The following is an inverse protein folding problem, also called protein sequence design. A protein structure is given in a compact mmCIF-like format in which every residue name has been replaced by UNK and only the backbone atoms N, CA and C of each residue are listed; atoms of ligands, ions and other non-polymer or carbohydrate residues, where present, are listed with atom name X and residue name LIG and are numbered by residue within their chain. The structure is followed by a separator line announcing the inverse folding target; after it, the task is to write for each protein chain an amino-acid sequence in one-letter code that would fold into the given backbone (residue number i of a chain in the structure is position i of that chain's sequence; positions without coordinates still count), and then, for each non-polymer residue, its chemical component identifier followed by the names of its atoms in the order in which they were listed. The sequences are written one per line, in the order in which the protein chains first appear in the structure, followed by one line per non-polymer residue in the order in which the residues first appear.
data_IF_852372064795
#
_entry.id   IF_852372064795
#
_cell.length_a   1.000
_cell.length_b   1.000
_cell.length_c   1.000
_cell.angle_alpha   90.00
_cell.angle_beta   90.00
_cell.angle_gamma   90.00
#
_symmetry.space_group_name_H-M   'P 1'
#
loop_
_entity.id
_entity.type
_entity.pdbx_description
1 polymer ?
#
# COMPACT_ATOMS: atom_id res chain seq x y z
N UNK A 1 -11.03 14.85 10.63
CA UNK A 1 -9.95 13.76 10.30
C UNK A 1 -8.83 14.09 10.79
N UNK A 2 -8.44 13.30 12.14
CA UNK A 2 -7.01 14.04 13.18
C UNK A 2 -5.87 12.51 11.91
N UNK A 3 -4.80 13.53 11.91
CA UNK A 3 -3.60 12.94 11.49
C UNK A 3 -3.15 12.20 13.01
N UNK A 4 -3.32 10.90 13.12
CA UNK A 4 -2.24 10.94 14.02
C UNK A 4 -0.82 10.57 13.68
N UNK A 5 -0.09 11.16 13.49
CA UNK A 5 1.50 10.98 12.90
C UNK A 5 1.37 10.36 14.61
N UNK A 6 2.15 9.65 14.66
CA UNK A 6 2.58 8.74 15.92
C UNK A 6 4.09 9.58 15.91
N UNK A 7 3.88 10.66 16.49
CA UNK A 7 5.48 11.12 16.54
C UNK A 7 6.23 10.07 17.92
N UNK A 8 6.99 9.24 17.34
CA UNK A 8 7.65 8.22 17.63
C UNK A 8 8.78 9.28 18.36
N UNK A 9 8.61 9.52 19.90
CA UNK A 9 9.64 10.51 20.39
C UNK A 9 11.14 9.65 20.92
N UNK A 10 11.96 9.81 19.58
CA UNK A 10 13.22 8.74 19.74
C UNK A 10 14.18 9.50 20.67
N UNK A 11 13.68 9.59 22.09
CA UNK A 11 14.68 9.44 23.30
C UNK A 11 15.61 8.66 23.66
N UNK A 12 15.48 7.34 22.62
CA UNK A 12 16.08 6.49 22.81
C UNK A 12 17.44 6.52 21.75
N UNK A 13 18.26 7.94 22.71
CA UNK A 13 19.86 7.89 22.20
C UNK A 13 20.36 6.60 22.70
N UNK A 14 21.10 5.47 21.43
CA UNK A 14 22.08 4.39 22.25
C UNK A 14 22.62 5.31 21.52
N UNK A 15 23.91 6.36 22.92
CA UNK A 15 25.17 6.61 22.76
C UNK A 15 26.36 5.76 22.37
N UNK A 16 26.41 5.22 21.49
CA UNK A 16 27.49 4.50 20.60
C UNK A 16 28.77 5.61 20.94
N UNK A 17 29.74 5.32 22.30
CA UNK A 17 30.88 5.81 22.42
C UNK A 17 31.97 5.65 21.51
N UNK A 18 32.16 6.05 20.91
CA UNK A 18 33.67 6.46 20.09
C UNK A 18 34.03 5.49 19.05
N UNK A 19 33.51 6.59 17.58
CA UNK A 19 34.93 6.15 17.19
C UNK A 19 34.52 7.19 15.89
N UNK A 20 36.09 8.33 15.93
CA UNK A 20 36.09 9.67 14.64
C UNK A 20 35.30 8.90 13.12
N UNK A 21 34.47 9.52 13.25
CA UNK A 21 34.21 8.95 11.61
C UNK A 21 32.75 8.27 11.47
N UNK A 22 31.78 8.94 12.20
CA UNK A 22 30.33 7.99 12.04
C UNK A 22 29.69 8.48 11.02
N UNK A 23 29.88 8.31 10.11
CA UNK A 23 29.08 7.65 8.87
C UNK A 23 28.08 6.55 8.67
N UNK A 24 28.31 5.91 10.05
CA UNK A 24 28.02 4.52 10.15
C UNK A 24 26.44 5.07 10.74
N UNK A 25 26.52 5.50 12.21
CA UNK A 25 25.45 6.11 12.84
C UNK A 25 24.14 6.51 12.04
N UNK A 26 23.88 7.45 10.77
CA UNK A 26 23.08 8.26 10.17
C UNK A 26 22.76 6.91 9.05
N UNK A 27 23.43 6.30 8.59
CA UNK A 27 23.30 5.25 7.60
C UNK A 27 22.36 3.99 8.38
N UNK A 28 23.12 3.30 9.62
CA UNK A 28 21.88 2.17 10.08
C UNK A 28 20.39 3.11 10.62
N UNK A 29 20.46 3.71 10.94
CA UNK A 29 19.57 4.67 11.43
C UNK A 29 18.45 4.69 10.41
N UNK A 30 18.75 5.35 9.55
CA UNK A 30 18.01 5.23 7.70
C UNK A 30 17.71 3.97 7.81
N UNK A 31 18.53 2.86 7.84
CA UNK A 31 18.54 1.42 7.24
C UNK A 31 17.30 1.26 8.12
N UNK A 32 17.11 1.21 9.56
CA UNK A 32 16.35 0.66 10.91
C UNK A 32 15.22 1.50 10.10
N UNK A 33 14.61 2.53 10.35
CA UNK A 33 13.67 3.48 9.64
C UNK A 33 13.19 2.48 8.48
N UNK A 34 13.56 2.80 7.34
CA UNK A 34 12.97 1.71 6.42
C UNK A 34 12.85 0.47 6.30
N UNK A 35 13.31 -0.31 7.39
CA UNK A 35 12.54 -1.73 7.42
C UNK A 35 11.55 -1.50 8.47
N UNK A 36 11.76 -0.39 9.80
CA UNK A 36 10.24 -0.61 10.28
C UNK A 36 9.37 0.21 9.42
N UNK A 37 9.36 1.01 8.73
CA UNK A 37 8.18 1.46 7.63
C UNK A 37 7.90 0.41 6.77
N UNK A 38 8.15 -0.68 6.70
CA UNK A 38 8.33 -1.44 5.27
C UNK A 38 7.50 -2.54 5.97
N UNK A 39 8.13 -3.16 7.27
CA UNK A 39 7.40 -3.82 8.15
C UNK A 39 5.76 -3.06 8.26
N UNK A 40 5.92 -1.99 9.02
CA UNK A 40 4.25 -1.36 9.46
C UNK A 40 3.54 -1.57 8.14
N UNK A 41 3.88 -1.16 6.88
CA UNK A 41 3.18 -0.79 5.63
C UNK A 41 2.98 -2.43 5.26
N UNK A 42 3.80 -3.08 5.55
CA UNK A 42 3.08 -4.95 5.20
C UNK A 42 2.08 -5.31 5.99
N UNK A 43 2.20 -5.14 7.34
CA UNK A 43 1.41 -5.63 8.46
C UNK A 43 0.23 -4.71 8.17
N UNK A 44 -0.39 -3.70 7.58
CA UNK A 44 -1.38 -2.78 7.67
C UNK A 44 -1.97 -3.03 6.37
N UNK A 45 -1.10 -3.37 5.37
CA UNK A 45 -1.58 -4.66 3.81
C UNK A 45 -2.11 -5.64 4.27
N UNK A 46 -1.49 -6.30 4.87
CA UNK A 46 -2.46 -7.78 5.37
C UNK A 46 -3.03 -7.70 6.30
N UNK A 47 -3.83 -6.78 7.11
CA UNK A 47 -5.32 -6.54 7.70
C UNK A 47 -6.05 -5.73 6.63
N UNK A 48 -5.53 -4.78 5.96
CA UNK A 48 -6.60 -4.38 4.92
C UNK A 48 -7.05 -5.92 3.89
N UNK A 49 -6.60 -6.52 3.50
CA UNK A 49 -6.71 -7.71 2.99
C UNK A 49 -7.45 -8.58 3.76
N UNK A 50 -7.20 -8.49 5.37
CA UNK A 50 -7.75 -9.86 5.88
C UNK A 50 -9.68 -9.29 6.22
N UNK A 51 -9.70 -7.92 6.15
CA UNK A 51 -11.19 -7.07 6.54
C UNK A 51 -11.80 -8.09 4.53
N UNK A 52 -11.36 -7.28 3.58
CA UNK A 52 -11.59 -7.55 2.25
C UNK A 52 -12.56 -8.72 2.21
N UNK A 53 -11.13 -9.87 2.52
CA UNK A 53 -11.34 -11.60 2.40
C UNK A 53 -12.43 -11.83 2.91
N UNK A 54 -13.00 -10.94 4.25
CA UNK A 54 -14.10 -11.55 4.80
C UNK A 54 -16.12 -10.84 4.12
N UNK A 55 -15.39 -10.14 3.24
CA UNK A 55 -16.67 -9.26 2.21
C UNK A 55 -16.72 -9.29 0.87
N UNK A 56 -15.76 -10.06 0.33
CA UNK A 56 -15.26 -10.85 -0.69
C UNK A 56 -16.54 -11.34 -1.72
N UNK A 57 -17.02 -10.69 -2.44
CA UNK A 57 -18.03 -11.60 -3.68
C UNK A 57 -17.83 -13.07 -3.47
N UNK A 58 -18.76 -13.57 -3.24
CA UNK A 58 -19.00 -15.33 -2.84
C UNK A 58 -18.75 -15.66 -4.27
N UNK A 59 -18.62 -17.56 -3.90
CA UNK A 59 -18.47 -18.10 -4.93
C UNK A 59 -19.29 -18.03 -6.41
N UNK A 60 -20.81 -18.05 -6.02
CA UNK A 60 -22.29 -17.68 -6.64
C UNK A 60 -21.47 -16.71 -7.80
N UNK A 61 -21.58 -15.30 -7.29
CA UNK A 61 -21.53 -14.41 -7.91
C UNK A 61 -20.23 -14.43 -8.97
N UNK A 62 -18.89 -15.00 -8.16
CA UNK A 62 -18.13 -15.09 -9.37
C UNK A 62 -17.84 -16.53 -10.27
N UNK A 63 -18.86 -17.06 -10.04
CA UNK A 63 -19.41 -18.11 -11.27
C UNK A 63 -20.21 -17.68 -12.37
N UNK A 64 -21.21 -16.74 -11.96
CA UNK A 64 -22.01 -16.29 -12.43
C UNK A 64 -21.59 -14.73 -13.37
N UNK A 65 -20.66 -14.23 -12.91
CA UNK A 65 -20.01 -13.25 -13.88
C UNK A 65 -19.13 -14.17 -14.72
N UNK A 66 -18.18 -14.80 -14.15
CA UNK A 66 -17.45 -15.98 -15.22
C UNK A 66 -18.28 -16.31 -16.70
N UNK A 67 -19.30 -17.24 -16.12
CA UNK A 67 -19.66 -17.81 -16.93
C UNK A 67 -20.28 -16.45 -18.32
N UNK A 68 -21.14 -15.58 -17.58
CA UNK A 68 -21.50 -14.54 -18.38
C UNK A 68 -20.93 -13.82 -19.20
N UNK A 69 -19.29 -13.78 -18.78
CA UNK A 69 -18.31 -13.27 -19.52
C UNK A 69 -17.95 -14.24 -20.63
N UNK A 70 -17.90 -15.52 -20.37
CA UNK A 70 -17.07 -16.57 -21.68
C UNK A 70 -18.49 -16.53 -22.43
N UNK A 71 -19.97 -16.05 -22.23
CA UNK A 71 -20.66 -16.30 -23.22
C UNK A 71 -21.08 -14.66 -23.96
N UNK A 72 -20.56 -14.14 -23.56
CA UNK A 72 -20.65 -12.87 -24.25
C UNK A 72 -19.06 -13.04 -25.08
N UNK A 73 -18.17 -13.54 -24.68
CA UNK A 73 -17.33 -13.88 -25.51
C UNK A 73 -17.76 -14.61 -27.47
N UNK A 74 -17.99 -15.47 -26.60
CA UNK A 74 -18.84 -16.78 -27.41
C UNK A 74 -19.76 -15.82 -28.76
N UNK A 75 -20.73 -15.08 -27.96
CA UNK A 75 -21.96 -14.29 -28.90
C UNK A 75 -21.22 -13.39 -29.59
N UNK A 76 -20.26 -12.65 -29.09
CA UNK A 76 -19.22 -12.26 -30.27
C UNK A 76 -18.24 -12.45 -31.11
N UNK A 77 -17.90 -13.89 -30.61
CA UNK A 77 -17.18 -14.59 -32.10
C UNK A 77 -18.27 -15.35 -32.74
N UNK A 78 -19.59 -15.92 -32.57
CA UNK A 78 -20.54 -16.34 -33.28
C UNK A 78 -21.71 -15.74 -33.74
N UNK A 79 -21.55 -14.36 -33.51
CA UNK A 79 -22.41 -12.93 -33.92
C UNK A 79 -24.04 -13.64 -33.17
N UNK A 80 -24.12 -14.24 -32.20
CA UNK A 80 -25.25 -14.76 -32.06
C UNK A 80 -25.70 -13.90 -30.85
N UNK A 81 -27.24 -13.87 -31.16
CA UNK A 81 -27.79 -12.35 -30.05
C UNK A 81 -28.32 -13.10 -28.74
N UNK A 82 -28.20 -14.18 -28.72
CA UNK A 82 -28.55 -15.40 -27.50
C UNK A 82 -27.52 -15.63 -26.53
N UNK A 83 -26.75 -15.65 -27.47
CA UNK A 83 -25.12 -15.96 -26.09
C UNK A 83 -24.86 -14.32 -25.62
N UNK A 84 -24.94 -13.00 -26.09
CA UNK A 84 -24.76 -11.93 -25.98
C UNK A 84 -26.02 -11.61 -25.22
N UNK A 85 -26.85 -11.54 -24.68
CA UNK A 85 -27.78 -11.34 -23.75
C UNK A 85 -27.95 -12.18 -22.90
N UNK A 86 -28.11 -13.81 -22.60
CA UNK A 86 -26.80 -14.24 -21.44
C UNK A 86 -26.17 -14.06 -20.82
N UNK A 87 -25.48 -13.65 -21.57
CA UNK A 87 -23.68 -13.45 -21.07
C UNK A 87 -24.07 -11.77 -20.56
N UNK A 88 -24.83 -10.86 -20.86
CA UNK A 88 -25.14 -9.92 -20.02
C UNK A 88 -26.21 -10.03 -18.99
N UNK A 89 -27.03 -10.35 -19.17
CA UNK A 89 -27.50 -10.53 -17.82
C UNK A 89 -26.80 -11.35 -16.44
N UNK A 90 -26.20 -12.16 -17.49
CA UNK A 90 -24.95 -13.32 -15.73
C UNK A 90 -23.90 -12.06 -15.34
N UNK A 91 -23.60 -10.88 -16.16
CA UNK A 91 -22.65 -10.44 -15.41
C UNK A 91 -23.56 -8.86 -14.89
N UNK A 92 -24.72 -9.13 -14.99
CA UNK A 92 -25.71 -7.62 -14.78
C UNK A 92 -26.09 -8.64 -13.54
N UNK A 93 -26.52 -9.47 -13.36
CA UNK A 93 -26.84 -10.14 -12.26
C UNK A 93 -25.82 -10.49 -11.13
N UNK A 94 -24.58 -10.17 -11.81
CA UNK A 94 -23.57 -10.93 -10.23
C UNK A 94 -23.22 -9.74 -10.03
N UNK A 95 -23.11 -8.77 -10.58
CA UNK A 95 -23.21 -7.10 -10.25
C UNK A 95 -24.24 -6.99 -9.06
N UNK A 96 -25.22 -6.94 -9.25
CA UNK A 96 -26.19 -6.50 -8.65
C UNK A 96 -26.19 -7.52 -7.26
N UNK A 97 -26.53 -8.59 -7.12
CA UNK A 97 -26.16 -9.56 -6.42
C UNK A 97 -24.94 -9.05 -5.31
N UNK A 98 -23.64 -8.55 -6.37
CA UNK A 98 -22.34 -7.78 -4.91
C UNK A 98 -23.09 -6.15 -4.46
N UNK A 99 -23.53 -5.84 -5.45
CA UNK A 99 -24.31 -4.45 -4.42
C UNK A 99 -24.99 -4.94 -2.97
N UNK A 100 -26.01 -5.66 -3.79
CA UNK A 100 -26.71 -6.39 -2.49
C UNK A 100 -25.87 -7.16 -1.41
N UNK A 101 -25.50 -7.54 -1.39
CA UNK A 101 -24.11 -8.20 -0.55
C UNK A 101 -23.29 -7.60 -0.16
N UNK A 102 -22.89 -6.25 -0.13
CA UNK A 102 -21.89 -5.33 0.30
C UNK A 102 -20.87 -5.38 -0.31
N UNK A 103 -20.26 -6.34 -1.41
CA UNK A 103 -19.29 -6.99 -1.55
C UNK A 103 -18.63 -6.22 -2.80
N UNK A 104 -19.03 -5.28 -3.59
CA UNK A 104 -18.65 -3.90 -4.28
C UNK A 104 -18.53 -3.30 -3.49
N UNK A 105 -19.30 -2.90 -2.61
CA UNK A 105 -18.47 -1.33 -1.55
C UNK A 105 -17.17 -2.05 -0.62
N UNK A 106 -17.15 -3.32 -0.22
CA UNK A 106 -15.76 -3.92 0.16
C UNK A 106 -14.50 -3.62 -0.47
N UNK A 107 -14.96 -4.02 -1.88
CA UNK A 107 -13.94 -3.96 -3.03
C UNK A 107 -13.19 -2.39 -3.31
N UNK A 108 -13.93 -1.49 -3.47
CA UNK A 108 -14.19 -0.02 -3.29
C UNK A 108 -13.01 0.28 -1.74
N UNK A 109 -13.63 0.13 -0.89
CA UNK A 109 -13.01 0.33 0.36
C UNK A 109 -11.03 -0.30 0.64
N UNK A 110 -11.53 -1.75 0.03
CA UNK A 110 -10.13 -1.77 -0.10
C UNK A 110 -8.96 -1.80 -1.64
N UNK A 111 -9.26 -1.02 -2.44
CA UNK A 111 -8.70 -0.40 -3.24
C UNK A 111 -8.41 1.12 -2.92
N UNK A 112 -9.30 1.19 -2.34
CA UNK A 112 -8.85 2.64 -1.74
C UNK A 112 -7.78 2.61 -1.01
N UNK A 113 -8.31 1.85 0.09
CA UNK A 113 -7.19 1.78 1.58
C UNK A 113 -5.69 1.41 1.09
N UNK A 114 -5.89 0.35 0.18
CA UNK A 114 -4.36 -0.35 -0.59
C UNK A 114 -3.51 1.08 -1.61
N UNK A 115 -4.83 2.02 -1.99
CA UNK A 115 -4.02 3.15 -2.51
C UNK A 115 -3.40 4.17 -1.55
N UNK A 116 -4.03 4.80 -0.94
CA UNK A 116 -3.77 5.44 0.67
C UNK A 116 -2.29 4.89 1.62
N UNK A 117 -2.62 3.34 1.22
CA UNK A 117 -1.16 2.86 2.24
C UNK A 117 -0.26 2.93 1.52
N UNK A 118 -0.22 2.52 -0.24
CA UNK A 118 0.72 2.94 -1.00
C UNK A 118 1.61 4.75 -1.09
N UNK A 119 0.54 4.97 -1.08
CA UNK A 119 1.12 6.61 -1.28
C UNK A 119 1.80 7.12 0.17
N UNK A 120 0.84 7.06 1.09
CA UNK A 120 1.66 7.28 2.73
C UNK A 120 3.08 6.29 2.72
N UNK A 121 3.33 5.30 2.07
CA UNK A 121 4.44 4.64 2.30
C UNK A 121 5.76 5.47 1.56
N UNK A 122 5.01 5.84 0.18
CA UNK A 122 6.20 6.40 -1.04
C UNK A 122 6.43 7.88 -0.28
N UNK A 123 5.45 8.34 0.52
CA UNK A 123 5.66 9.80 1.13
C UNK A 123 6.75 9.51 2.24
N UNK A 124 6.38 8.68 2.91
CA UNK A 124 7.28 8.26 4.33
C UNK A 124 8.72 8.35 3.81
N UNK A 125 8.94 7.09 2.57
CA UNK A 125 10.34 6.85 2.16
C UNK A 125 11.25 8.05 1.43
N UNK A 126 10.16 8.84 1.21
CA UNK A 126 10.94 10.08 0.20
C UNK A 126 11.63 11.00 1.53
N UNK A 127 10.22 11.20 2.86
CA UNK A 127 10.76 12.21 3.33
C UNK A 127 12.30 11.37 4.59
N UNK A 128 12.34 10.11 4.86
CA UNK A 128 13.04 9.04 5.15
C UNK A 128 14.29 9.69 4.36
N UNK A 129 14.60 9.40 3.33
CA UNK A 129 15.62 9.69 2.42
C UNK A 129 15.86 11.26 2.25
N UNK A 130 14.93 12.19 2.27
CA UNK A 130 15.68 13.43 2.45
C UNK A 130 16.37 13.93 3.82
N UNK A 131 15.80 13.58 4.83
CA UNK A 131 16.43 13.63 5.88
C UNK A 131 18.09 12.75 6.30
N UNK A 132 18.05 11.82 5.84
CA UNK A 132 19.31 11.17 5.25
C UNK A 132 20.47 12.09 4.69
N UNK A 133 19.81 12.71 3.80
CA UNK A 133 20.77 13.43 2.94
C UNK A 133 21.10 14.79 3.35
N UNK A 134 20.17 15.23 4.29
CA UNK A 134 20.67 16.48 5.04
C UNK A 134 21.34 16.20 6.04
N UNK A 135 21.23 15.17 7.14
CA UNK A 135 22.08 14.71 8.08
C UNK A 135 23.77 14.73 7.04
N UNK A 136 23.73 14.17 6.32
CA UNK A 136 25.03 14.01 5.14
C UNK A 136 25.78 15.10 5.32
N UNK A 137 24.72 16.15 4.81
CA UNK A 137 25.11 17.37 4.44
C UNK A 137 25.97 18.35 5.63
N UNK A 138 24.64 18.20 6.61
CA UNK A 138 24.87 18.66 7.99
C UNK A 138 26.62 18.69 8.30
N UNK A 139 26.94 17.23 8.43
CA UNK A 139 27.95 16.36 9.30
C UNK A 139 29.44 16.74 8.01
N UNK A 140 28.86 16.98 6.70
CA UNK A 140 30.22 17.48 5.89
C UNK A 140 30.43 19.47 6.19
N UNK A 141 29.95 19.81 6.28
CA UNK A 141 29.61 21.06 6.82
C UNK A 141 30.37 21.54 7.94
N UNK A 142 30.04 20.79 8.95
CA UNK A 142 30.68 20.43 10.37
C UNK A 142 32.18 20.09 10.41
N UNK A 143 32.45 19.20 9.06
CA UNK A 143 33.72 18.81 9.23
C UNK A 143 35.15 19.88 8.52
N UNK A 144 34.00 20.51 7.39
CA UNK A 144 35.17 21.31 7.13
C UNK A 144 34.93 22.80 7.53
N UNK A 145 34.18 23.33 9.13
CA UNK A 145 34.81 24.62 9.39
C UNK A 145 35.66 23.96 11.21
N UNK A 146 35.60 22.71 11.23
CA UNK A 146 36.56 22.18 12.09
C UNK A 146 37.71 21.95 11.67
N UNK A 147 37.89 22.02 10.46
CA UNK A 147 39.33 21.83 9.68
C UNK A 147 40.60 22.62 9.44
N UNK A 148 39.20 24.32 9.20
CA UNK A 148 39.79 25.44 8.85
C UNK A 148 40.29 25.95 10.43
N UNK A 149 40.48 25.39 11.68
CA UNK A 149 40.86 26.20 13.10
C UNK A 149 42.40 25.23 12.88
#
# INVERSE_FOLDING_TARGET
MENNYIAVSFSDTIEHFGVKGMKWGVRTRYTLDRIRNRRYYKKRLKEAKRRYKKNRPGRFSRSLKNSGIVSLGLGVLTKNKDFLNYGMSGVLGAKTYDIATGADSARRVYRNEKRSLKNSYKETKRFLKNNRDNDLLTNKVLKVASSSK
#
